data_IF_471300739916
#
_entry.id   IF_471300739916
#
_cell.length_a   1.000
_cell.length_b   1.000
_cell.length_c   1.000
_cell.angle_alpha   90.00
_cell.angle_beta   90.00
_cell.angle_gamma   90.00
#
_symmetry.space_group_name_H-M   'P 1'
#
loop_
_entity.id
_entity.type
_entity.pdbx_description
1 polymer ?
#
# COMPACT_ATOMS: atom_id res chain seq x y z
N UNK A 1 25.45 -33.72 1.31
CA UNK A 1 24.28 -32.97 1.89
C UNK A 1 24.97 -32.59 3.41
N UNK A 2 25.65 -31.89 4.10
CA UNK A 2 25.95 -31.48 5.18
C UNK A 2 25.18 -30.44 5.94
N UNK A 3 24.68 -30.97 6.87
CA UNK A 3 23.27 -30.07 7.58
C UNK A 3 24.08 -28.85 8.13
N UNK A 4 24.11 -27.70 7.78
CA UNK A 4 24.19 -26.41 9.01
C UNK A 4 23.30 -26.15 9.93
N UNK A 5 24.30 -26.21 11.22
CA UNK A 5 23.01 -26.39 12.59
C UNK A 5 23.53 -24.73 12.93
N UNK A 6 21.77 -24.36 13.43
CA UNK A 6 22.43 -22.91 13.80
C UNK A 6 22.88 -22.48 15.69
N UNK A 7 23.62 -23.44 15.67
CA UNK A 7 24.59 -23.64 16.96
C UNK A 7 25.85 -23.07 17.24
N UNK A 8 26.14 -22.64 16.07
CA UNK A 8 27.74 -22.24 15.84
C UNK A 8 27.83 -20.47 15.44
N UNK A 9 27.04 -19.82 16.05
CA UNK A 9 27.15 -19.02 16.39
C UNK A 9 26.70 -18.23 17.49
N UNK A 10 27.35 -19.07 18.99
CA UNK A 10 27.45 -18.48 19.69
C UNK A 10 28.89 -17.26 20.07
N UNK A 11 28.52 -15.85 19.40
CA UNK A 11 30.06 -15.15 19.91
C UNK A 11 29.97 -15.19 21.16
N UNK A 12 31.50 -15.21 22.11
CA UNK A 12 31.42 -14.90 23.34
C UNK A 12 31.02 -12.97 23.44
N UNK A 13 30.08 -12.85 24.04
CA UNK A 13 30.04 -11.73 24.92
C UNK A 13 31.38 -11.96 26.55
N UNK A 14 32.11 -11.13 26.49
CA UNK A 14 32.92 -10.85 27.49
C UNK A 14 31.96 -9.82 28.67
N UNK A 15 32.20 -9.75 30.11
CA UNK A 15 31.25 -9.21 30.55
C UNK A 15 32.15 -7.34 31.11
N UNK A 16 31.53 -6.86 30.75
CA UNK A 16 32.25 -5.29 30.86
C UNK A 16 31.19 -4.11 31.41
N UNK A 17 31.22 -3.39 32.70
CA UNK A 17 30.69 -2.52 33.47
C UNK A 17 29.49 -2.37 33.06
N UNK A 18 28.77 -1.88 34.38
CA UNK A 18 27.79 -1.36 33.79
C UNK A 18 27.77 0.81 33.67
N UNK A 19 27.17 0.83 32.83
CA UNK A 19 27.22 2.34 31.88
C UNK A 19 25.99 2.36 32.20
N UNK A 20 25.08 3.44 31.97
CA UNK A 20 24.02 4.11 32.11
C UNK A 20 23.34 4.29 30.22
N UNK A 21 23.07 2.87 29.92
CA UNK A 21 22.05 3.81 28.72
C UNK A 21 22.27 4.03 27.44
N UNK A 22 23.15 3.27 26.60
CA UNK A 22 23.10 3.52 25.42
C UNK A 22 22.12 2.25 24.38
N UNK A 23 20.55 2.43 24.43
CA UNK A 23 19.94 1.77 24.04
C UNK A 23 20.83 1.65 22.09
N UNK A 24 21.01 0.32 22.34
CA UNK A 24 21.66 -0.37 20.84
C UNK A 24 19.80 -0.57 20.19
N UNK A 25 19.70 0.61 19.19
CA UNK A 25 18.69 0.43 18.28
C UNK A 25 18.90 -0.96 17.42
N UNK A 26 18.14 -1.57 17.56
CA UNK A 26 18.42 -3.25 16.78
C UNK A 26 18.04 -2.64 15.33
N UNK A 27 19.20 -3.04 14.48
CA UNK A 27 18.47 -2.28 12.64
C UNK A 27 17.01 -3.10 12.52
N UNK A 28 16.69 -2.24 12.34
CA UNK A 28 15.09 -2.47 11.70
C UNK A 28 15.27 -2.98 10.16
N UNK A 29 15.07 -4.43 10.33
CA UNK A 29 15.39 -4.82 8.94
C UNK A 29 13.89 -4.95 7.95
N UNK A 30 13.58 -2.91 7.73
CA UNK A 30 12.64 -3.06 6.88
C UNK A 30 12.62 -3.36 5.73
N UNK A 31 12.43 -4.49 5.28
CA UNK A 31 12.23 -4.91 3.38
C UNK A 31 11.64 -4.32 3.60
N UNK A 32 12.35 -3.23 2.44
CA UNK A 32 12.00 -2.37 1.40
C UNK A 32 11.42 -2.94 -0.18
N UNK A 33 10.00 -2.51 0.26
CA UNK A 33 9.38 -2.93 -1.08
C UNK A 33 10.23 -2.24 -2.10
N UNK A 34 10.29 -3.06 -3.32
CA UNK A 34 11.12 -2.85 -4.72
C UNK A 34 9.54 -1.51 -5.27
N UNK A 35 10.46 -0.49 -4.95
CA UNK A 35 9.75 0.63 -5.90
C UNK A 35 9.05 -0.18 -7.67
N UNK A 36 8.02 -0.30 -7.36
CA UNK A 36 6.88 -0.74 -8.88
C UNK A 36 7.12 0.91 -9.85
N UNK A 37 8.04 0.32 -10.93
CA UNK A 37 8.12 1.30 -12.02
C UNK A 37 6.67 1.21 -13.29
N UNK A 38 6.82 1.95 -14.23
CA UNK A 38 5.46 2.11 -15.09
C UNK A 38 5.85 3.07 -16.02
N UNK A 39 5.68 2.71 -17.67
CA UNK A 39 5.92 3.74 -18.29
C UNK A 39 7.14 3.48 -19.33
N UNK A 40 8.12 4.06 -19.85
CA UNK A 40 9.20 4.27 -20.68
C UNK A 40 9.83 5.32 -21.06
N UNK A 41 10.95 5.37 -20.86
CA UNK A 41 12.00 5.82 -20.97
C UNK A 41 11.77 7.72 -20.29
N UNK A 42 12.03 9.20 -20.37
CA UNK A 42 11.76 9.83 -19.65
C UNK A 42 10.13 9.79 -19.37
N UNK A 43 9.12 9.16 -19.77
CA UNK A 43 7.75 9.28 -18.94
C UNK A 43 7.53 7.93 -17.72
N UNK A 44 8.75 7.58 -17.08
CA UNK A 44 9.01 6.42 -16.23
C UNK A 44 8.14 7.07 -15.00
N UNK A 45 7.54 6.50 -14.18
CA UNK A 45 6.47 6.54 -12.84
C UNK A 45 6.51 5.72 -12.24
N UNK A 46 6.80 6.02 -10.92
CA UNK A 46 6.67 5.24 -9.65
C UNK A 46 5.10 4.96 -8.91
N UNK A 47 5.18 3.67 -8.94
CA UNK A 47 3.24 3.38 -8.41
C UNK A 47 3.14 3.24 -6.90
N UNK A 48 2.69 4.63 -6.41
CA UNK A 48 2.20 4.54 -4.80
C UNK A 48 1.35 3.27 -4.32
N UNK A 49 2.34 2.83 -3.95
CA UNK A 49 2.15 0.85 -3.17
C UNK A 49 0.70 1.43 -2.49
N UNK A 50 -0.45 0.87 -2.12
CA UNK A 50 -1.32 0.50 -1.25
C UNK A 50 -2.35 1.85 -1.57
N UNK A 51 -2.27 2.81 -2.93
CA UNK A 51 -3.12 3.50 -2.76
C UNK A 51 -4.01 3.05 -3.86
N UNK A 52 -5.43 3.74 -3.77
CA UNK A 52 -6.42 2.86 -4.29
C UNK A 52 -7.21 1.17 -3.60
N UNK A 53 -6.40 0.70 -2.68
CA UNK A 53 -6.96 0.01 -2.27
C UNK A 53 -8.54 -0.39 -1.99
N UNK A 54 -9.12 -0.90 -2.05
CA UNK A 54 -10.44 -1.46 -1.67
C UNK A 54 -10.69 -2.14 -0.32
N UNK A 55 -11.98 -1.58 0.32
CA UNK A 55 -12.21 -2.09 1.82
C UNK A 55 -12.30 -4.02 1.58
N UNK A 56 -11.92 -4.74 2.47
CA UNK A 56 -12.09 -6.67 2.28
C UNK A 56 -13.46 -6.54 1.84
N UNK A 57 -12.97 -7.64 0.93
CA UNK A 57 -14.62 -8.09 0.11
C UNK A 57 -15.17 -6.87 -0.76
N UNK A 58 -14.57 -6.03 -1.17
CA UNK A 58 -14.82 -5.41 -2.09
C UNK A 58 -13.85 -5.77 -3.29
N UNK A 59 -13.95 -5.38 -4.58
CA UNK A 59 -13.56 -5.31 -6.08
C UNK A 59 -13.95 -3.89 -7.02
N UNK A 60 -12.69 -4.11 -7.72
CA UNK A 60 -13.42 -3.36 -8.66
C UNK A 60 -13.97 -4.40 -9.88
N UNK A 61 -15.11 -3.80 -10.81
CA UNK A 61 -15.70 -3.97 -11.34
C UNK A 61 -15.34 -3.28 -13.33
N UNK A 62 -15.51 -3.31 -14.27
CA UNK A 62 -15.32 -2.92 -15.25
C UNK A 62 -15.26 -1.66 -15.44
N UNK A 63 -13.93 -0.75 -15.33
CA UNK A 63 -14.08 1.06 -15.09
C UNK A 63 -14.17 1.38 -16.71
N UNK A 64 -13.84 0.94 -17.69
CA UNK A 64 -14.16 1.46 -19.17
C UNK A 64 -13.43 2.93 -19.05
N UNK A 65 -12.01 3.55 -18.29
CA UNK A 65 -11.52 4.26 -18.51
C UNK A 65 -12.30 5.65 -17.89
N UNK A 66 -13.61 5.56 -17.28
CA UNK A 66 -14.27 6.29 -16.76
C UNK A 66 -13.55 6.84 -14.89
N UNK A 67 -12.60 7.92 -15.42
CA UNK A 67 -11.71 8.28 -14.13
C UNK A 67 -11.96 10.45 -14.50
N UNK A 68 -12.19 10.58 -12.86
CA UNK A 68 -12.18 12.24 -12.88
C UNK A 68 -11.85 12.52 -11.97
N UNK A 69 -11.19 14.03 -12.00
CA UNK A 69 -10.66 15.02 -10.51
C UNK A 69 -11.49 16.11 -10.60
N UNK A 70 -11.62 16.63 -9.49
CA UNK A 70 -12.37 17.55 -9.02
C UNK A 70 -11.05 18.46 -8.35
N UNK A 71 -12.01 19.95 -8.59
CA UNK A 71 -10.60 20.56 -8.03
C UNK A 71 -10.19 20.66 -6.51
N UNK A 72 -10.86 20.14 -5.32
CA UNK A 72 -10.14 19.61 -4.47
C UNK A 72 -9.42 18.56 -4.53
N UNK A 73 -8.86 17.80 -5.44
CA UNK A 73 -8.00 16.63 -5.54
C UNK A 73 -8.39 15.36 -5.39
N UNK A 74 -9.92 15.60 -4.99
CA UNK A 74 -10.61 13.91 -5.29
C UNK A 74 -10.80 13.67 -6.21
N UNK A 75 -10.46 12.19 -6.50
CA UNK A 75 -10.61 11.17 -7.69
C UNK A 75 -11.76 10.80 -7.72
N UNK A 76 -12.36 10.19 -8.74
CA UNK A 76 -13.55 9.36 -9.35
C UNK A 76 -13.40 8.39 -9.89
N UNK A 77 -13.85 7.29 -9.74
CA UNK A 77 -13.70 6.09 -10.47
C UNK A 77 -15.26 5.37 -10.71
N UNK A 78 -16.04 5.42 -12.32
CA UNK A 78 -16.68 4.72 -12.44
C UNK A 78 -16.54 3.05 -12.50
N UNK A 79 -16.88 2.45 -12.29
CA UNK A 79 -17.05 1.08 -11.98
C UNK A 79 -17.91 0.14 -11.82
N UNK A 80 -18.16 -0.85 -12.99
CA UNK A 80 -19.68 -1.79 -12.67
C UNK A 80 -19.44 -2.97 -11.85
N UNK A 81 -19.42 -2.00 -10.24
CA UNK A 81 -19.53 -2.76 -9.23
C UNK A 81 -20.99 -2.69 -8.45
N UNK A 82 -21.54 -3.23 -7.31
CA UNK A 82 -22.75 -2.59 -6.90
C UNK A 82 -22.11 -1.30 -6.27
N UNK A 83 -21.37 -0.91 -5.96
CA UNK A 83 -21.08 0.77 -5.73
C UNK A 83 -21.37 1.70 -6.47
N UNK A 84 -20.81 1.44 -7.79
CA UNK A 84 -20.98 2.11 -9.08
C UNK A 84 -19.60 3.15 -9.27
N UNK A 85 -19.87 4.27 -7.76
CA UNK A 85 -18.73 5.39 -8.01
C UNK A 85 -17.96 5.00 -6.69
N UNK A 86 -16.72 4.65 -6.83
CA UNK A 86 -15.48 4.96 -5.75
C UNK A 86 -14.92 6.55 -5.65
N UNK A 87 -14.93 7.15 -4.77
CA UNK A 87 -14.07 8.40 -4.14
C UNK A 87 -12.72 8.30 -3.60
N UNK A 88 -11.86 8.58 -3.80
CA UNK A 88 -10.69 8.75 -3.23
C UNK A 88 -9.85 10.35 -2.83
N UNK A 89 -9.90 10.64 -1.86
CA UNK A 89 -10.03 11.48 -1.04
C UNK A 89 -8.66 11.84 -1.44
N UNK A 90 -7.90 13.31 -1.82
CA UNK A 90 -6.39 13.96 -2.07
C UNK A 90 -5.91 14.22 -0.55
N UNK A 91 -6.09 14.07 0.68
CA UNK A 91 -6.12 14.19 2.17
C UNK A 91 -5.71 12.84 2.41
N UNK A 92 -6.51 11.79 2.06
CA UNK A 92 -6.56 10.57 3.24
C UNK A 92 -6.71 9.81 2.21
N UNK A 93 -5.88 8.67 1.99
CA UNK A 93 -6.19 7.70 0.97
C UNK A 93 -7.18 6.68 1.01
N UNK A 94 -7.81 7.32 2.39
CA UNK A 94 -9.08 6.44 2.81
C UNK A 94 -10.71 6.38 1.12
N UNK A 95 -10.66 5.67 0.64
CA UNK A 95 -11.97 5.76 -0.24
C UNK A 95 -13.47 6.10 0.75
N UNK A 96 -14.15 6.74 -0.01
CA UNK A 96 -15.72 6.83 0.18
C UNK A 96 -16.57 6.49 -0.69
N UNK A 97 -17.08 5.84 -0.75
CA UNK A 97 -18.11 4.84 -1.89
C UNK A 97 -19.10 5.75 -1.87
N UNK A 98 -19.80 5.95 -2.87
CA UNK A 98 -20.95 6.24 -3.20
C UNK A 98 -21.74 5.78 -3.98
N UNK A 99 -22.45 4.97 -3.62
CA UNK A 99 -23.85 3.71 -4.28
C UNK A 99 -25.12 4.74 -4.66
N UNK A 100 -24.90 4.95 -6.22
CA UNK A 100 -26.13 5.40 -6.95
C UNK A 100 -27.30 4.32 -6.87
N UNK A 101 -28.30 4.70 -6.14
CA UNK A 101 -29.54 3.57 -6.01
C UNK A 101 -29.92 3.73 -7.52
N UNK A 102 -30.31 2.51 -8.20
CA UNK A 102 -30.51 2.10 -9.17
C UNK A 102 -32.27 2.55 -9.24
N UNK A 103 -31.96 3.38 -9.85
CA UNK A 103 -33.59 3.22 -10.09
C UNK A 103 -33.86 3.05 -11.15
N UNK A 104 -34.45 1.58 -11.25
CA UNK A 104 -35.31 1.37 -12.04
C UNK A 104 -36.49 2.04 -12.39
N UNK A 105 -36.60 2.62 -13.52
CA UNK A 105 -38.06 2.90 -13.96
C UNK A 105 -38.56 2.14 -14.59
N UNK A 106 -39.97 1.85 -14.03
CA UNK A 106 -40.85 0.16 -14.68
C UNK A 106 -41.26 1.09 -15.76
#
# INVERSE_FOLDING_TARGET
MTNMHRRTFLAAVGITALAPGRAVSAPSNSSSVPLQLTGNGEWTYAVESGWGALPAGTTFGGTHGAIAQDKAGNIYVSTQSHTGVLVYSSSDQRISSVTLPLRLTE
#
